data_IF_655664729063
#
_entry.id   IF_655664729063
#
_cell.length_a   1.000
_cell.length_b   1.000
_cell.length_c   1.000
_cell.angle_alpha   90.00
_cell.angle_beta   90.00
_cell.angle_gamma   90.00
#
_symmetry.space_group_name_H-M   'P 1'
#
loop_
_entity.id
_entity.type
_entity.pdbx_description
1 polymer ?
#
# COMPACT_ATOMS: atom_id res chain seq x y z
N UNK A 1 -25.78 9.86 -8.16
CA UNK A 1 -24.87 8.65 -7.98
C UNK A 1 -23.79 8.57 -8.54
N UNK A 2 -22.79 9.47 -8.29
CA UNK A 2 -21.58 9.49 -8.79
C UNK A 2 -20.52 8.76 -8.78
N UNK A 3 -20.28 7.86 -9.82
CA UNK A 3 -19.35 6.65 -9.57
C UNK A 3 -18.01 7.45 -9.44
N UNK A 4 -17.54 7.37 -7.99
CA UNK A 4 -16.14 7.87 -7.73
C UNK A 4 -15.24 6.93 -8.32
N UNK A 5 -14.62 6.91 -9.15
CA UNK A 5 -13.56 5.59 -9.84
C UNK A 5 -12.58 5.98 -8.62
N UNK A 6 -12.20 4.71 -7.78
CA UNK A 6 -11.56 4.19 -7.09
C UNK A 6 -10.49 4.42 -7.86
N UNK A 7 -9.15 4.85 -7.77
CA UNK A 7 -8.57 4.47 -8.21
C UNK A 7 -7.61 3.44 -6.77
N UNK A 8 -7.22 1.97 -7.06
CA UNK A 8 -6.70 1.18 -6.70
C UNK A 8 -5.66 1.26 -6.68
N UNK A 9 -4.54 1.29 -6.16
CA UNK A 9 -3.06 1.04 -6.80
C UNK A 9 -2.25 0.37 -5.40
N UNK A 10 -1.77 -0.92 -6.02
CA UNK A 10 -1.27 -1.48 -5.54
C UNK A 10 0.07 -0.96 -5.15
N UNK A 11 0.42 -0.67 -4.01
CA UNK A 11 1.88 0.03 -3.87
C UNK A 11 2.64 -1.08 -2.64
N UNK A 12 3.81 -1.30 -4.11
CA UNK A 12 4.71 -2.29 -3.15
C UNK A 12 5.53 -2.22 -1.70
N UNK A 13 5.76 -0.92 -1.46
CA UNK A 13 6.59 -0.56 0.14
C UNK A 13 5.25 -0.71 1.10
N UNK A 14 4.47 -0.41 0.58
CA UNK A 14 2.80 -0.74 1.33
C UNK A 14 2.76 -1.63 1.99
N UNK A 15 2.89 -2.96 0.80
CA UNK A 15 2.28 -4.00 0.72
C UNK A 15 3.76 -4.83 1.39
N UNK A 16 4.80 -4.67 1.27
CA UNK A 16 5.70 -5.02 1.77
C UNK A 16 5.70 -5.05 3.55
N UNK A 17 5.62 -3.48 4.19
CA UNK A 17 5.63 -2.98 5.21
C UNK A 17 3.70 -3.85 6.40
N UNK A 18 2.44 -3.78 5.68
CA UNK A 18 1.80 -4.74 6.08
C UNK A 18 2.21 -6.04 6.11
N UNK A 19 3.42 -6.80 5.20
CA UNK A 19 3.31 -8.15 5.48
C UNK A 19 4.67 -8.16 6.85
N UNK A 20 5.49 -7.04 6.49
CA UNK A 20 6.77 -7.42 8.13
C UNK A 20 5.28 -7.54 9.37
N UNK A 21 4.80 -6.67 9.13
CA UNK A 21 3.75 -6.11 10.22
C UNK A 21 3.12 -7.30 10.71
N UNK A 22 2.21 -8.21 9.81
CA UNK A 22 1.88 -9.10 10.37
C UNK A 22 2.33 -10.80 10.59
N UNK A 23 3.84 -10.63 9.73
CA UNK A 23 4.82 -11.49 10.30
C UNK A 23 5.21 -11.80 11.48
N UNK A 24 5.22 -10.19 11.68
CA UNK A 24 6.11 -9.83 13.29
C UNK A 24 4.84 -10.75 14.11
N UNK A 25 3.94 -9.91 14.11
CA UNK A 25 2.46 -10.36 15.28
C UNK A 25 2.35 -12.09 15.17
N UNK A 26 2.55 -12.61 13.88
CA UNK A 26 2.79 -14.25 13.82
C UNK A 26 3.90 -14.70 14.72
N UNK A 27 4.85 -13.52 15.03
CA UNK A 27 6.52 -14.40 15.40
C UNK A 27 7.44 -14.15 14.50
N UNK A 28 6.95 -14.08 13.38
CA UNK A 28 7.99 -14.15 12.24
C UNK A 28 8.57 -13.11 11.77
N UNK A 29 9.76 -12.88 12.15
CA UNK A 29 10.96 -11.87 11.42
C UNK A 29 11.05 -11.73 9.70
N UNK A 30 10.07 -11.41 8.71
CA UNK A 30 10.96 -11.01 7.80
C UNK A 30 11.59 -9.69 7.33
N UNK A 31 12.57 -10.13 7.03
CA UNK A 31 13.90 -9.01 6.38
C UNK A 31 13.93 -8.70 5.07
N UNK A 32 14.16 -7.74 4.45
CA UNK A 32 13.65 -7.70 3.17
C UNK A 32 15.01 -8.22 2.09
N UNK A 33 15.89 -9.04 2.47
CA UNK A 33 17.25 -10.22 2.31
C UNK A 33 15.85 -11.18 2.20
N UNK A 34 15.27 -11.78 3.13
CA UNK A 34 14.53 -13.01 3.37
C UNK A 34 13.06 -12.34 2.19
N UNK A 35 12.42 -11.59 2.12
CA UNK A 35 11.74 -11.64 1.17
C UNK A 35 11.83 -11.32 -0.64
N UNK A 36 13.37 -10.50 -0.43
CA UNK A 36 14.19 -10.51 -2.20
C UNK A 36 14.27 -11.91 -2.06
N UNK A 37 14.55 -12.73 -1.55
CA UNK A 37 15.00 -14.08 -1.83
C UNK A 37 14.19 -15.10 -2.21
N UNK A 38 12.69 -15.09 -1.17
CA UNK A 38 11.78 -16.10 -1.59
C UNK A 38 10.98 -15.37 -2.75
N UNK A 39 11.13 -14.14 -2.98
CA UNK A 39 10.41 -13.71 -4.74
C UNK A 39 11.53 -13.88 -5.77
N UNK A 40 12.75 -14.89 -5.25
CA UNK A 40 13.63 -14.89 -6.39
C UNK A 40 14.22 -13.46 -7.13
N UNK A 41 14.33 -12.81 -6.38
CA UNK A 41 14.99 -11.22 -6.92
C UNK A 41 16.02 -10.88 -5.81
N UNK A 42 16.89 -10.15 -6.32
CA UNK A 42 18.10 -9.54 -6.11
C UNK A 42 17.71 -8.56 -5.30
N UNK A 43 18.24 -8.26 -3.81
CA UNK A 43 18.07 -6.96 -3.00
C UNK A 43 17.84 -5.57 -3.83
N UNK A 44 19.44 -5.48 -4.74
CA UNK A 44 18.87 -4.10 -5.65
C UNK A 44 17.30 -4.20 -6.20
N UNK A 45 16.93 -5.46 -6.92
CA UNK A 45 15.83 -5.05 -7.26
C UNK A 45 14.97 -5.44 -6.37
N UNK A 46 14.87 -5.85 -5.34
CA UNK A 46 13.78 -5.16 -4.42
C UNK A 46 13.93 -4.10 -3.83
N UNK A 47 14.87 -3.27 -3.28
CA UNK A 47 15.21 -1.88 -2.99
C UNK A 47 14.78 -1.03 -4.09
N UNK A 48 15.05 -1.43 -5.72
CA UNK A 48 14.52 -0.42 -6.59
C UNK A 48 12.81 -0.69 -6.79
N UNK A 49 12.29 -1.53 -6.38
CA UNK A 49 10.62 -1.81 -6.25
C UNK A 49 10.41 -1.25 -4.98
N UNK A 50 11.28 -1.02 -4.44
CA UNK A 50 10.18 -0.52 -2.78
C UNK A 50 10.44 1.27 -2.90
N UNK A 51 11.58 1.78 -3.25
CA UNK A 51 11.60 2.91 -3.24
C UNK A 51 11.04 3.85 -4.60
N UNK A 52 10.69 3.25 -5.99
CA UNK A 52 10.47 3.60 -7.21
C UNK A 52 9.12 3.09 -7.26
N UNK A 53 8.17 2.14 -6.68
CA UNK A 53 7.17 1.47 -7.04
C UNK A 53 6.75 0.97 -7.95
N UNK A 54 7.49 0.99 -8.42
CA UNK A 54 7.64 -0.34 -10.26
C UNK A 54 7.57 -1.69 -9.90
N UNK A 55 7.27 -2.39 -8.88
CA UNK A 55 6.91 -3.96 -8.92
C UNK A 55 6.32 -3.93 -10.15
N UNK A 56 6.49 -5.25 -11.01
CA UNK A 56 5.73 -5.84 -11.91
C UNK A 56 4.48 -6.30 -10.79
N UNK A 57 3.43 -7.01 -11.46
CA UNK A 57 2.28 -7.36 -11.30
C UNK A 57 2.68 -9.03 -10.97
N UNK A 58 3.43 -9.89 -11.31
CA UNK A 58 4.14 -10.90 -10.91
C UNK A 58 4.97 -11.16 -10.01
N UNK A 59 5.20 -9.94 -9.22
CA UNK A 59 5.73 -10.02 -8.01
C UNK A 59 5.04 -9.75 -7.32
N UNK A 60 3.86 -8.66 -7.41
CA UNK A 60 2.64 -9.27 -5.86
C UNK A 60 1.88 -10.51 -5.93
N UNK A 61 2.12 -11.04 -7.67
CA UNK A 61 1.32 -12.17 -7.59
C UNK A 61 2.12 -13.68 -6.83
N UNK A 62 3.73 -13.49 -6.69
CA UNK A 62 4.54 -14.47 -5.98
C UNK A 62 4.16 -14.07 -4.76
N UNK A 63 4.44 -12.86 -4.22
CA UNK A 63 4.18 -12.11 -3.19
C UNK A 63 2.92 -13.24 -2.12
N UNK A 64 1.53 -13.01 -3.18
CA UNK A 64 0.82 -13.65 -2.78
C UNK A 64 0.75 -15.29 -2.40
N UNK A 65 1.21 -15.68 -3.23
CA UNK A 65 1.53 -17.50 -3.34
C UNK A 65 2.47 -17.59 -2.14
N UNK A 66 3.61 -16.97 -1.83
CA UNK A 66 4.70 -17.50 -0.87
C UNK A 66 3.93 -16.96 0.20
N UNK A 67 3.88 -15.97 1.04
CA UNK A 67 3.34 -15.23 2.05
C UNK A 67 1.48 -15.38 2.12
N UNK A 68 0.98 -16.22 1.43
CA UNK A 68 -0.67 -16.79 1.96
C UNK A 68 -1.07 -16.43 3.46
N UNK A 69 0.08 -17.05 4.31
CA UNK A 69 -0.05 -17.40 5.53
C UNK A 69 -0.26 -16.15 6.08
N UNK A 70 0.42 -15.42 6.00
CA UNK A 70 0.51 -13.28 6.29
C UNK A 70 -0.34 -12.51 5.57
N UNK A 71 -0.47 -12.86 4.64
CA UNK A 71 -1.09 -12.28 3.95
C UNK A 71 -2.97 -12.03 3.56
N UNK A 72 -2.88 -13.72 4.01
CA UNK A 72 -4.74 -14.23 4.23
C UNK A 72 -5.61 -13.82 2.95
N UNK A 73 -6.71 -13.62 3.06
CA UNK A 73 -7.76 -12.50 2.64
C UNK A 73 -7.02 -10.93 2.33
N UNK A 74 -6.02 -10.91 2.71
CA UNK A 74 -5.27 -9.03 2.31
C UNK A 74 -5.90 -8.92 0.47
N UNK A 75 -6.98 -8.89 -0.01
CA UNK A 75 -7.20 -7.94 -0.54
C UNK A 75 -6.71 -6.71 -0.30
N UNK A 76 -5.46 -6.60 -0.49
CA UNK A 76 -4.65 -5.36 -0.60
C UNK A 76 -5.53 -3.96 -0.32
N UNK A 77 -5.81 -3.35 1.15
CA UNK A 77 -7.32 -2.40 1.90
C UNK A 77 -6.67 -1.66 0.67
N UNK A 78 -8.02 -1.00 0.01
CA UNK A 78 -8.22 0.12 -0.66
C UNK A 78 -7.46 1.31 0.29
N UNK A 79 -6.20 1.84 -0.16
CA UNK A 79 -6.35 2.96 0.56
C UNK A 79 -6.46 3.68 0.09
N UNK A 80 -8.06 4.01 0.70
CA UNK A 80 -8.81 5.40 0.46
C UNK A 80 -7.71 6.63 0.75
N UNK A 81 -7.17 6.99 0.43
CA UNK A 81 -6.60 8.25 0.66
C UNK A 81 -8.15 9.29 0.76
N UNK A 82 -8.26 9.12 1.18
CA UNK A 82 -9.19 10.75 1.76
C UNK A 82 -8.05 12.17 1.56
N UNK A 83 -7.87 12.08 0.61
CA UNK A 83 -7.54 13.51 0.35
C UNK A 83 -8.72 14.39 0.86
N UNK A 84 -8.38 14.73 2.45
CA UNK A 84 -9.23 15.77 2.83
C UNK A 84 -8.65 17.32 1.73
N UNK A 85 -9.81 17.27 1.12
CA UNK A 85 -9.70 19.33 0.64
C UNK A 85 -9.29 19.47 2.32
N UNK A 86 -7.90 20.24 2.60
CA UNK A 86 -8.30 21.11 3.65
C UNK A 86 -9.04 22.50 3.21
N UNK A 87 -10.55 22.20 3.25
CA UNK A 87 -11.44 23.48 3.26
C UNK A 87 -10.94 24.24 4.77
N UNK A 88 -9.62 25.09 4.29
CA UNK A 88 -9.24 26.47 5.01
C UNK A 88 -11.05 27.35 4.68
N UNK A 89 -11.85 26.92 5.77
CA UNK A 89 -13.10 27.66 5.79
C UNK A 89 -12.44 28.66 6.35
N UNK A 90 -12.44 29.28 5.40
CA UNK A 90 -11.69 31.09 5.40
C UNK A 90 -13.18 31.55 4.69
N UNK A 91 -13.80 32.45 5.94
CA UNK A 91 -14.71 33.58 5.77
C UNK A 91 -16.15 33.28 4.83
N UNK A 92 -17.24 32.89 5.73
CA UNK A 92 -18.39 33.47 6.16
C UNK A 92 -18.20 34.36 7.26
N UNK A 93 -18.54 35.18 6.42
CA UNK A 93 -18.99 36.67 6.81
C UNK A 93 -19.31 37.75 5.53
N UNK A 94 -20.83 37.85 4.84
CA UNK A 94 -21.74 38.93 5.25
C UNK A 94 -22.90 39.01 4.51
N UNK A 95 -24.15 38.50 4.87
CA UNK A 95 -25.02 38.94 4.21
C UNK A 95 -26.02 40.59 4.21
N UNK A 96 -25.94 40.92 2.76
CA UNK A 96 -27.22 41.94 2.63
C UNK A 96 -27.47 43.02 3.67
N UNK A 97 -27.32 44.49 3.13
CA UNK A 97 -28.40 45.32 3.48
C UNK A 97 -28.84 46.36 2.13
N UNK A 98 -29.77 46.38 2.07
CA UNK A 98 -30.99 47.83 1.59
C UNK A 98 -30.27 48.02 0.01
#
# INVERSE_FOLDING_TARGET
>A
MRNKKENVREVFPATIDRLKERAHDAGVTLTDVAIAGELGISEQTFEFYYQKDKAPAEIFHLMREKYKKFIGTLYIERMIFTDEPDDSDLDDEDLEND
#
